data_IF_343244121389
#
_entry.id   IF_343244121389
#
_cell.length_a   1.000
_cell.length_b   1.000
_cell.length_c   1.000
_cell.angle_alpha   90.00
_cell.angle_beta   90.00
_cell.angle_gamma   90.00
#
_symmetry.space_group_name_H-M   'P 1'
#
loop_
_entity.id
_entity.type
_entity.pdbx_description
1 polymer ?
#
# COMPACT_ATOMS: atom_id res chain seq x y z
N UNK A 1 7.81 -13.84 -7.24
CA UNK A 1 7.28 -13.38 -6.18
C UNK A 1 6.25 -12.06 -6.76
N UNK A 2 5.05 -11.93 -7.16
CA UNK A 2 5.00 -10.32 -7.48
C UNK A 2 4.71 -10.08 -6.29
N UNK A 3 5.39 -9.27 -5.66
CA UNK A 3 5.67 -8.15 -4.49
C UNK A 3 4.30 -7.05 -4.32
N UNK A 4 3.78 -6.81 -5.65
CA UNK A 4 2.27 -6.03 -5.59
C UNK A 4 1.33 -6.40 -5.93
N UNK A 5 0.00 -6.57 -4.95
CA UNK A 5 -1.05 -6.99 -5.42
C UNK A 5 -1.65 -6.06 -6.21
N UNK A 6 -2.20 -6.49 -7.55
CA UNK A 6 -3.25 -5.57 -8.28
C UNK A 6 -4.82 -5.73 -8.13
N UNK A 7 -5.10 -4.70 -7.60
CA UNK A 7 -6.42 -4.77 -7.70
C UNK A 7 -6.92 -4.58 -9.28
N UNK A 8 -8.03 -5.57 -9.37
CA UNK A 8 -8.82 -5.85 -10.36
C UNK A 8 -10.47 -5.41 -10.42
N UNK A 9 -10.99 -5.14 -9.73
CA UNK A 9 -12.59 -4.71 -9.41
C UNK A 9 -12.63 -4.44 -7.88
N UNK A 10 -13.75 -3.90 -7.73
CA UNK A 10 -13.94 -2.94 -6.54
C UNK A 10 -14.03 -3.63 -5.26
N UNK A 11 -14.90 -5.37 -5.29
CA UNK A 11 -14.61 -6.20 -4.65
C UNK A 11 -13.30 -6.77 -4.53
N UNK A 12 -12.45 -7.42 -5.34
CA UNK A 12 -11.57 -7.55 -4.86
C UNK A 12 -10.63 -6.52 -3.71
N UNK A 13 -10.89 -5.29 -4.00
CA UNK A 13 -10.65 -3.87 -3.27
C UNK A 13 -10.54 -4.45 -1.80
N UNK A 14 -12.04 -4.75 -1.42
CA UNK A 14 -12.71 -5.15 -0.28
C UNK A 14 -11.82 -6.32 0.36
N UNK A 15 -11.75 -7.19 -0.56
CA UNK A 15 -11.26 -8.42 0.29
C UNK A 15 -9.68 -8.56 0.71
N UNK A 16 -9.07 -7.58 -0.38
CA UNK A 16 -7.75 -7.38 0.08
C UNK A 16 -7.62 -6.71 1.32
N UNK A 17 -8.57 -5.41 1.72
CA UNK A 17 -8.46 -4.66 2.62
C UNK A 17 -8.69 -5.46 4.07
N UNK A 18 -9.64 -6.60 3.76
CA UNK A 18 -9.80 -7.56 4.80
C UNK A 18 -8.99 -8.54 5.50
N UNK A 19 -8.47 -9.04 4.22
CA UNK A 19 -7.01 -9.80 4.67
C UNK A 19 -5.97 -9.01 4.56
N UNK A 20 -5.95 -7.49 5.14
CA UNK A 20 -5.19 -6.67 5.22
C UNK A 20 -4.82 -6.30 6.96
N UNK A 21 -5.94 -7.16 7.79
CA UNK A 21 -5.86 -7.13 9.23
C UNK A 21 -4.96 -6.79 9.72
N UNK A 22 -4.36 -6.25 10.62
CA UNK A 22 -2.96 -5.87 11.54
C UNK A 22 -1.85 -5.71 10.16
N UNK A 23 -2.41 -5.50 9.10
CA UNK A 23 -0.93 -5.22 8.28
C UNK A 23 -1.09 -3.28 7.84
N UNK A 24 -0.17 -3.09 7.53
CA UNK A 24 0.20 -1.66 6.88
C UNK A 24 -0.23 -1.78 5.31
N UNK A 25 -0.68 -1.24 4.68
CA UNK A 25 -1.58 -1.35 3.06
C UNK A 25 -0.43 0.08 2.89
N UNK A 26 0.02 0.14 1.64
CA UNK A 26 0.43 0.75 0.63
C UNK A 26 0.26 0.50 -1.08
N UNK A 27 -0.69 1.91 -1.03
CA UNK A 27 -1.63 1.63 -2.19
C UNK A 27 -1.04 2.62 -3.60
N UNK A 28 -0.65 2.20 -4.17
CA UNK A 28 -0.37 3.01 -5.50
C UNK A 28 -1.69 3.01 -6.69
N UNK A 29 -1.45 4.36 -6.25
CA UNK A 29 -2.68 4.59 -7.45
C UNK A 29 -2.30 5.47 -8.27
N UNK A 30 -2.55 4.78 -9.51
CA UNK A 30 -2.28 4.79 -10.78
C UNK A 30 -3.80 4.81 -11.70
N UNK A 31 -2.74 5.61 -13.07
CA UNK A 31 -3.70 5.27 -13.97
C UNK A 31 -3.74 4.17 -15.05
N UNK A 32 -4.77 3.91 -15.57
CA UNK A 32 -4.66 2.86 -16.45
C UNK A 32 -3.39 2.59 -17.31
N UNK A 33 -3.68 4.14 -18.43
CA UNK A 33 -2.68 3.84 -19.51
C UNK A 33 -0.92 4.41 -18.55
N UNK A 34 -0.79 4.75 -17.31
CA UNK A 34 0.26 4.79 -16.59
C UNK A 34 1.12 3.43 -16.21
N UNK A 35 -0.05 3.11 -15.66
CA UNK A 35 0.56 1.44 -15.05
C UNK A 35 1.27 1.76 -13.68
N UNK A 36 1.31 0.61 -12.85
CA UNK A 36 1.93 0.85 -11.75
C UNK A 36 3.68 1.52 -11.92
N UNK A 37 3.89 2.61 -10.95
CA UNK A 37 4.87 3.04 -11.08
C UNK A 37 6.36 2.16 -10.87
N UNK A 38 7.02 2.06 -11.78
CA UNK A 38 7.61 0.99 -12.20
C UNK A 38 9.70 1.83 -11.40
N UNK A 39 9.55 3.47 -10.74
CA UNK A 39 10.65 3.77 -10.36
C UNK A 39 10.56 3.73 -8.76
N UNK A 40 9.28 3.57 -7.86
CA UNK A 40 9.22 2.76 -6.85
C UNK A 40 9.66 1.01 -6.35
N UNK A 41 9.41 0.56 -7.35
CA UNK A 41 9.72 -0.66 -7.54
C UNK A 41 10.71 -1.22 -6.27
N UNK A 42 11.99 -1.15 -7.06
CA UNK A 42 13.51 -1.20 -6.25
C UNK A 42 13.23 -0.53 -4.49
N UNK A 43 12.10 0.58 -4.13
CA UNK A 43 11.83 1.15 -2.91
C UNK A 43 11.37 -0.26 -2.15
N UNK A 44 10.22 -0.42 -2.72
CA UNK A 44 9.24 -1.48 -2.21
C UNK A 44 10.41 -2.91 -2.18
N UNK A 45 11.32 -3.60 -3.15
CA UNK A 45 11.97 -4.27 -2.54
C UNK A 45 13.12 -4.25 -0.83
N UNK A 46 13.65 -2.91 -1.16
CA UNK A 46 14.23 -2.79 -0.34
C UNK A 46 13.55 -2.74 0.91
N UNK A 47 12.55 -1.98 1.28
CA UNK A 47 11.73 -2.32 2.59
C UNK A 47 11.02 -3.87 3.16
N UNK A 48 10.78 -4.65 1.89
CA UNK A 48 10.39 -5.44 2.25
C UNK A 48 11.33 -6.51 3.09
N UNK A 49 12.59 -6.31 2.62
CA UNK A 49 14.25 -6.97 2.74
C UNK A 49 14.60 -6.39 4.23
N UNK A 50 14.80 -4.84 4.30
CA UNK A 50 14.80 -4.44 5.65
C UNK A 50 14.34 -4.24 6.86
N UNK A 51 12.53 -5.01 6.25
CA UNK A 51 11.28 -4.70 7.54
C UNK A 51 11.97 -6.59 7.86
N UNK A 52 12.18 -6.77 8.98
CA UNK A 52 11.87 -7.89 9.18
C UNK A 52 10.19 -8.67 9.62
N UNK A 53 9.98 -10.12 8.97
CA UNK A 53 8.47 -10.39 8.58
C UNK A 53 7.97 -9.56 7.78
N UNK A 54 8.41 -8.62 6.82
CA UNK A 54 7.84 -7.48 6.04
C UNK A 54 6.56 -7.84 5.38
N UNK A 55 6.46 -9.56 5.03
CA UNK A 55 5.12 -9.92 4.70
C UNK A 55 4.07 -9.95 5.41
N UNK A 56 4.33 -10.19 6.96
CA UNK A 56 2.89 -10.18 7.72
C UNK A 56 3.06 -8.63 8.37
N UNK A 57 3.39 -7.78 8.16
CA UNK A 57 3.31 -6.17 8.55
C UNK A 57 2.89 -5.43 7.16
N UNK A 58 3.72 -5.50 6.48
CA UNK A 58 3.25 -5.12 4.97
C UNK A 58 2.83 -5.53 4.05
N UNK A 59 1.88 -4.49 3.21
CA UNK A 59 1.30 -5.04 1.53
C UNK A 59 1.31 -3.86 0.69
N UNK A 60 1.67 -4.23 -0.25
CA UNK A 60 2.03 -3.39 -1.57
C UNK A 60 0.50 -3.54 -2.32
N UNK A 61 0.06 -2.55 -2.67
CA UNK A 61 -0.96 -2.72 -3.70
C UNK A 61 -1.21 -2.10 -4.78
N UNK A 62 -1.32 -2.13 -5.94
CA UNK A 62 -1.68 -1.55 -7.16
C UNK A 62 -2.71 -1.03 -7.61
N UNK A 63 -3.59 0.17 -7.47
CA UNK A 63 -5.12 0.40 -7.46
C UNK A 63 -5.24 1.12 -8.65
N UNK A 64 -6.06 1.19 -9.61
CA UNK A 64 -6.01 1.97 -10.82
C UNK A 64 -7.29 2.93 -10.61
N UNK A 65 -7.03 3.75 -10.39
CA UNK A 65 -8.40 4.87 -10.01
C UNK A 65 -9.15 4.99 -11.00
N UNK A 66 -9.63 4.55 -12.24
CA UNK A 66 -10.67 4.20 -13.02
C UNK A 66 -11.56 3.35 -12.72
N UNK A 67 -11.05 2.36 -11.45
CA UNK A 67 -11.77 1.94 -10.70
C UNK A 67 -13.20 2.53 -9.71
N UNK A 68 -12.88 3.16 -9.36
CA UNK A 68 -13.92 4.33 -8.24
C UNK A 68 -14.04 3.45 -7.04
N UNK A 69 -13.23 2.85 -6.32
CA UNK A 69 -13.12 2.54 -5.24
C UNK A 69 -13.31 3.77 -3.87
N UNK A 70 -14.18 3.47 -3.21
CA UNK A 70 -14.46 4.23 -2.05
C UNK A 70 -13.00 4.82 -1.13
N UNK A 71 -12.85 5.90 -0.77
CA UNK A 71 -11.68 6.48 -0.60
C UNK A 71 -10.68 6.99 -1.05
N UNK A 72 -11.01 6.66 -2.88
CA UNK A 72 -9.81 6.70 -3.41
C UNK A 72 -10.44 7.23 -4.65
N UNK A 73 -10.30 8.73 -5.19
CA UNK A 73 -10.82 9.79 -5.93
C UNK A 73 -9.80 10.00 -6.80
N UNK A 74 -9.63 10.02 -8.18
CA UNK A 74 -9.18 10.98 -9.15
C UNK A 74 -9.50 12.10 -8.71
N UNK A 75 -7.72 12.88 -9.13
CA UNK A 75 -7.66 14.36 -8.51
C UNK A 75 -6.99 14.77 -9.86
N UNK A 76 -7.32 14.07 -11.48
CA UNK A 76 -6.68 14.90 -12.17
C UNK A 76 -4.97 15.13 -12.65
N UNK A 77 -4.75 14.45 -11.46
CA UNK A 77 -2.72 14.77 -11.34
C UNK A 77 -2.38 13.51 -12.08
N UNK A 78 -0.91 14.08 -13.09
CA UNK A 78 -0.09 12.76 -14.18
C UNK A 78 0.56 12.17 -12.80
N UNK A 79 1.03 12.33 -11.84
CA UNK A 79 1.92 11.93 -10.90
C UNK A 79 1.28 10.88 -10.24
N UNK A 80 2.07 9.54 -9.85
CA UNK A 80 1.35 8.47 -8.87
C UNK A 80 1.24 9.03 -7.85
N UNK A 81 -0.09 8.52 -7.09
CA UNK A 81 0.02 8.40 -5.41
C UNK A 81 0.05 7.11 -4.96
N UNK A 82 0.46 7.38 -3.56
CA UNK A 82 0.76 6.71 -2.82
C UNK A 82 0.02 6.28 -1.40
N UNK A 83 -1.41 5.72 -1.12
CA UNK A 83 -2.52 6.14 0.11
C UNK A 83 -1.31 4.94 0.79
N UNK A 84 -1.76 5.16 2.45
CA UNK A 84 -1.34 4.30 3.49
C UNK A 84 -3.28 3.80 4.44
N UNK A 85 -2.90 2.73 3.77
CA UNK A 85 -4.58 2.15 5.19
C UNK A 85 -3.71 1.43 6.12
N UNK A 86 -4.28 1.86 6.74
CA UNK A 86 -4.55 0.73 8.51
C UNK A 86 -5.34 0.93 9.30
N UNK A 87 -6.08 -0.57 9.56
CA UNK A 87 -7.29 -0.84 10.22
C UNK A 87 -8.51 -0.41 8.78
N UNK A 88 -8.26 -0.60 7.88
CA UNK A 88 -9.14 -0.08 6.80
C UNK A 88 -9.48 1.22 6.60
N UNK A 89 -8.74 1.86 7.02
CA UNK A 89 -8.83 3.64 7.12
C UNK A 89 -7.53 3.89 5.94
N UNK A 90 -7.81 4.84 5.16
CA UNK A 90 -6.72 6.17 4.86
C UNK A 90 -6.39 7.22 6.04
N UNK A 91 -5.13 7.18 6.37
CA UNK A 91 -4.64 7.86 7.37
C UNK A 91 -3.51 8.96 6.58
N UNK A 92 -3.01 8.82 5.96
CA UNK A 92 -1.68 9.17 4.97
C UNK A 92 -1.39 8.85 3.74
N UNK A 93 -1.01 10.14 2.99
CA UNK A 93 -0.72 9.88 1.48
C UNK A 93 1.12 10.33 1.04
N UNK A 94 1.48 10.15 0.40
CA UNK A 94 2.65 10.68 -0.47
C UNK A 94 2.20 10.73 -2.33
N UNK A 95 2.72 11.87 -2.50
CA UNK A 95 1.96 12.40 -4.27
C UNK A 95 3.21 12.41 -5.02
N UNK A 96 3.30 11.68 -5.85
CA UNK A 96 4.36 11.61 -6.60
C UNK A 96 5.65 10.44 -6.27
N UNK A 97 6.53 9.93 -6.61
CA UNK A 97 7.17 9.14 -6.49
C UNK A 97 8.92 9.52 -5.71
N UNK A 98 8.07 9.74 -4.38
CA UNK A 98 9.15 10.09 -3.60
C UNK A 98 9.45 8.87 -2.56
N UNK A 99 10.58 8.08 -3.17
CA UNK A 99 11.27 7.11 -2.65
C UNK A 99 11.57 7.25 -1.12
N UNK A 100 12.17 8.28 -0.20
CA UNK A 100 12.39 8.73 0.83
C UNK A 100 11.46 8.88 2.03
N UNK A 101 10.30 9.62 1.54
CA UNK A 101 9.55 10.08 2.06
C UNK A 101 8.44 8.77 2.36
N UNK A 102 8.12 7.97 1.12
CA UNK A 102 7.36 6.75 1.36
C UNK A 102 8.29 5.61 2.33
N UNK A 103 9.66 5.37 2.49
CA UNK A 103 10.12 4.68 3.22
C UNK A 103 9.94 5.21 4.96
N UNK A 104 10.30 6.41 5.07
CA UNK A 104 9.97 7.41 6.38
C UNK A 104 8.87 7.13 6.85
N UNK A 105 7.88 6.97 5.95
CA UNK A 105 6.20 6.80 6.51
C UNK A 105 5.62 5.23 6.71
N UNK A 106 6.39 4.32 5.71
CA UNK A 106 6.14 3.06 6.08
C UNK A 106 7.11 2.45 7.37
N UNK A 107 8.30 2.52 7.77
CA UNK A 107 9.47 2.72 8.86
C UNK A 107 8.28 3.28 10.44
N UNK A 108 7.85 4.55 10.03
CA UNK A 108 7.09 5.47 10.95
C UNK A 108 5.97 4.55 11.47
N UNK A 109 4.97 4.24 10.38
CA UNK A 109 3.71 3.30 10.73
C UNK A 109 3.69 2.04 10.96
N UNK A 110 5.03 1.68 10.86
CA UNK A 110 4.77 -0.12 11.05
C UNK A 110 4.41 -0.66 11.81
N UNK A 111 3.13 -1.89 11.68
CA UNK A 111 2.57 -2.83 13.00
C UNK A 111 3.58 -3.25 13.54
N UNK A 112 3.92 -3.19 14.91
CA UNK A 112 4.71 -3.87 15.83
C UNK A 112 4.31 -5.26 15.72
N UNK A 113 5.00 -5.86 15.72
CA UNK A 113 4.84 -7.72 15.59
C UNK A 113 3.99 -7.43 17.14
N UNK A 114 2.76 -7.73 17.19
CA UNK A 114 2.32 -8.64 18.46
C UNK A 114 2.75 -9.38 18.74
N UNK A 115 3.63 -9.79 19.57
CA UNK A 115 3.78 -11.59 20.01
C UNK A 115 2.22 -11.81 20.60
N UNK A 116 2.23 -13.28 20.11
CA UNK A 116 1.37 -14.01 19.69
C UNK A 116 1.06 -14.47 21.53
N UNK A 117 1.18 -13.81 22.55
CA UNK A 117 1.07 -14.22 23.84
C UNK A 117 0.46 -12.35 24.53
N UNK A 118 -1.21 -12.85 25.05
CA UNK A 118 -1.48 -11.91 25.45
C UNK A 118 -3.01 -11.88 25.38
N UNK A 119 -3.43 -12.71 25.53
CA UNK A 119 -4.95 -13.79 26.05
C UNK A 119 -6.16 -13.36 26.53
N UNK A 120 -7.01 -13.30 25.85
CA UNK A 120 -8.60 -14.44 26.53
C UNK A 120 -9.42 -14.82 25.24
#
# INVERSE_FOLDING_TARGET
MELVTKVRDVEHWAQVLESSDRKLVVVDVHKEWCGPCKIVEPTYKRLVTDIDHAERRLMFVALNVGLHVDGIEDTGSCKPRFLFFKDRKHFTGVDGANAPQLEQLVKQHLPLLGNDDEEN
#
